data_IF_203607914373
#
_entry.id   IF_203607914373
#
_cell.length_a   1.000
_cell.length_b   1.000
_cell.length_c   1.000
_cell.angle_alpha   90.00
_cell.angle_beta   90.00
_cell.angle_gamma   90.00
#
_symmetry.space_group_name_H-M   'P 1'
#
loop_
_entity.id
_entity.type
_entity.pdbx_description
1 polymer ?
#
# COMPACT_ATOMS: atom_id res chain seq x y z
N UNK A 1 -13.48 -28.91 -15.03
CA UNK A 1 -12.11 -28.88 -14.34
C UNK A 1 -12.84 -27.09 -13.15
N UNK A 2 -12.89 -27.62 -12.33
CA UNK A 2 -13.30 -26.46 -11.41
C UNK A 2 -11.96 -26.25 -10.91
N UNK A 3 -11.04 -24.43 -10.72
CA UNK A 3 -10.14 -24.07 -10.17
C UNK A 3 -10.60 -24.36 -8.79
N UNK A 4 -9.89 -24.88 -7.70
CA UNK A 4 -9.94 -25.29 -6.12
C UNK A 4 -9.13 -24.16 -6.12
N UNK A 5 -9.84 -22.71 -5.60
CA UNK A 5 -9.70 -21.88 -5.33
C UNK A 5 -9.16 -22.00 -3.79
N UNK A 6 -8.26 -22.08 -3.10
CA UNK A 6 -7.60 -22.08 -1.54
C UNK A 6 -8.60 -20.96 -0.98
N UNK A 7 -9.14 -21.76 0.21
CA UNK A 7 -9.66 -20.34 1.52
C UNK A 7 -9.11 -19.27 1.99
N UNK A 8 -7.76 -19.87 1.93
CA UNK A 8 -6.48 -19.29 2.44
C UNK A 8 -6.17 -17.99 1.25
N UNK A 9 -6.07 -18.21 0.37
CA UNK A 9 -5.22 -16.96 -0.32
C UNK A 9 -6.44 -15.92 -0.38
N UNK A 10 -8.00 -15.97 -0.37
CA UNK A 10 -9.17 -15.18 0.09
C UNK A 10 -8.67 -14.14 1.14
N UNK A 11 -8.66 -14.85 2.24
CA UNK A 11 -8.17 -14.29 3.47
C UNK A 11 -7.28 -13.07 3.31
N UNK A 12 -5.69 -13.74 2.80
CA UNK A 12 -4.96 -12.89 2.40
C UNK A 12 -4.91 -11.53 2.16
N UNK A 13 -5.78 -11.98 1.24
CA UNK A 13 -6.23 -10.87 0.15
C UNK A 13 -6.97 -9.89 0.73
N UNK A 14 -8.11 -10.12 1.41
CA UNK A 14 -8.45 -9.19 2.23
C UNK A 14 -7.89 -8.51 3.96
N UNK A 15 -6.97 -9.53 4.23
CA UNK A 15 -6.29 -8.63 5.06
C UNK A 15 -5.37 -7.66 4.34
N UNK A 16 -4.72 -7.73 3.36
CA UNK A 16 -3.82 -6.85 2.82
C UNK A 16 -4.74 -5.53 2.40
N UNK A 17 -5.85 -5.94 1.49
CA UNK A 17 -6.82 -4.77 0.96
C UNK A 17 -7.09 -4.01 2.45
N UNK A 18 -7.39 -4.66 3.60
CA UNK A 18 -7.90 -3.70 4.89
C UNK A 18 -6.36 -3.16 5.41
N UNK A 19 -5.19 -3.82 5.48
CA UNK A 19 -4.14 -2.79 5.77
C UNK A 19 -4.06 -1.38 4.46
N UNK A 20 -3.91 -1.82 3.59
CA UNK A 20 -4.09 -0.97 2.58
C UNK A 20 -4.81 -0.05 2.66
N UNK A 21 -5.91 -0.32 3.60
CA UNK A 21 -6.99 0.89 3.40
C UNK A 21 -6.69 1.82 4.98
N UNK A 22 -6.01 0.94 5.71
CA UNK A 22 -6.03 1.45 7.25
C UNK A 22 -4.43 2.77 7.05
N UNK A 23 -3.44 1.94 6.16
CA UNK A 23 -2.26 3.10 5.70
C UNK A 23 -2.89 4.34 4.78
N UNK A 24 -3.85 3.87 4.29
CA UNK A 24 -4.33 5.13 3.14
C UNK A 24 -5.44 5.95 3.69
N UNK A 25 -5.88 5.97 4.94
CA UNK A 25 -6.46 6.32 6.03
C UNK A 25 -5.71 7.02 6.93
N UNK A 26 -4.17 6.89 7.16
CA UNK A 26 -3.30 6.84 8.27
C UNK A 26 -3.05 8.70 7.80
N UNK A 27 -2.91 9.94 8.50
CA UNK A 27 -2.42 11.30 8.13
C UNK A 27 -0.91 11.51 7.76
N UNK A 28 -0.14 9.96 7.87
CA UNK A 28 1.08 10.11 7.98
C UNK A 28 1.53 9.47 6.32
N UNK A 29 0.65 8.45 5.82
CA UNK A 29 0.37 8.44 4.53
C UNK A 29 0.00 9.42 3.30
N UNK A 30 -1.51 10.24 4.10
CA UNK A 30 -1.56 11.13 3.32
C UNK A 30 0.07 12.30 2.89
N UNK A 31 -0.03 12.62 4.06
CA UNK A 31 1.42 13.76 4.03
C UNK A 31 1.80 13.25 3.05
N UNK A 32 3.12 12.23 2.95
CA UNK A 32 3.83 11.85 2.60
C UNK A 32 3.30 11.44 0.62
N UNK A 33 2.26 11.14 0.35
CA UNK A 33 1.20 11.24 -0.70
C UNK A 33 1.25 12.45 -1.50
N UNK A 34 0.81 13.55 -0.56
CA UNK A 34 0.70 14.64 -1.21
C UNK A 34 2.00 15.83 -1.07
N UNK A 35 3.33 15.54 -0.34
CA UNK A 35 4.81 15.96 -0.81
C UNK A 35 4.94 15.18 -1.95
N UNK A 36 4.63 14.12 -2.64
CA UNK A 36 4.95 13.36 -3.21
C UNK A 36 4.71 13.49 -4.80
N UNK A 37 3.05 13.83 -4.51
CA UNK A 37 2.32 13.97 -5.82
C UNK A 37 2.51 15.61 -6.33
N UNK A 38 3.39 16.38 -5.24
CA UNK A 38 4.04 17.76 -5.65
C UNK A 38 5.28 17.53 -6.23
N UNK A 39 6.10 16.63 -5.90
CA UNK A 39 7.40 16.30 -6.45
C UNK A 39 7.73 15.62 -7.54
N UNK A 40 7.10 14.85 -8.22
CA UNK A 40 7.05 14.46 -9.54
C UNK A 40 6.49 12.74 -9.86
N UNK A 41 5.58 12.82 -9.13
CA UNK A 41 5.44 11.08 -9.19
C UNK A 41 3.61 11.38 -10.23
N UNK A 42 3.85 10.31 -10.54
CA UNK A 42 2.68 10.46 -11.99
C UNK A 42 1.52 9.80 -11.24
N UNK A 43 0.53 10.80 -11.36
CA UNK A 43 -0.87 10.27 -10.90
C UNK A 43 -1.71 8.92 -10.89
N UNK A 44 -0.77 8.83 -12.09
CA UNK A 44 -1.37 6.96 -12.37
C UNK A 44 -0.77 5.98 -11.59
N UNK A 45 -0.12 6.42 -10.27
CA UNK A 45 0.18 5.32 -9.60
C UNK A 45 -1.12 4.94 -8.34
N UNK A 46 -1.50 3.28 -8.80
CA UNK A 46 -2.53 2.64 -7.62
C UNK A 46 -2.35 2.90 -6.55
N UNK A 47 -2.94 2.71 -5.76
CA UNK A 47 -2.96 2.88 -4.15
C UNK A 47 -1.54 1.70 -3.82
N UNK A 48 -1.98 0.37 -4.23
CA UNK A 48 -0.91 -0.53 -3.56
C UNK A 48 1.14 0.00 -4.28
N UNK A 49 0.69 0.45 -4.87
CA UNK A 49 2.16 1.06 -5.37
C UNK A 49 2.68 1.94 -4.74
N UNK A 50 1.85 2.73 -4.33
CA UNK A 50 1.52 4.33 -3.26
C UNK A 50 2.00 3.82 -1.79
N UNK A 51 1.69 2.31 -1.39
CA UNK A 51 1.61 2.00 -0.31
C UNK A 51 2.46 1.12 -0.26
N UNK A 52 2.71 0.40 -1.20
CA UNK A 52 4.47 -0.76 -1.24
C UNK A 52 5.60 0.37 -1.13
N UNK A 53 5.26 1.51 -1.69
CA UNK A 53 6.87 2.55 -2.00
C UNK A 53 6.47 3.51 -0.37
N UNK A 54 5.70 3.54 0.14
CA UNK A 54 5.43 3.88 1.64
C UNK A 54 5.98 3.71 2.61
N UNK A 55 5.62 2.12 2.29
CA UNK A 55 6.44 0.69 3.75
C UNK A 55 7.98 1.06 3.20
N UNK A 56 8.06 0.94 1.96
CA UNK A 56 9.82 0.53 1.89
C UNK A 56 10.22 2.03 2.61
N UNK A 57 10.28 2.66 2.07
CA UNK A 57 10.83 4.65 2.51
C UNK A 57 10.40 4.31 4.18
N UNK A 58 9.70 4.23 4.74
CA UNK A 58 9.16 3.66 6.51
C UNK A 58 10.27 3.13 7.01
N UNK A 59 10.54 1.95 6.33
CA UNK A 59 11.13 0.55 6.71
C UNK A 59 12.50 1.09 6.71
N UNK A 60 13.44 1.49 5.43
CA UNK A 60 14.54 2.39 5.10
C UNK A 60 14.92 3.56 6.41
N UNK A 61 14.11 3.98 6.53
CA UNK A 61 14.20 5.21 7.81
C UNK A 61 14.29 4.75 9.04
N UNK A 62 13.88 3.28 9.42
CA UNK A 62 13.87 2.98 11.00
C UNK A 62 15.13 1.55 10.82
N UNK A 63 15.48 1.19 9.78
CA UNK A 63 16.70 0.22 9.11
C UNK A 63 18.24 1.45 9.74
N UNK A 64 18.22 2.42 9.81
CA UNK A 64 19.41 3.41 10.08
C UNK A 64 19.52 3.62 12.15
#
# INVERSE_FOLDING_TARGET
>A
MAPSTTPSQFSEDITWNSLKRAIAASSGFQRWRTERELTDTPSDLSLEQLVSRYLRETLETLAY
#
